data_IF_421757094650
#
_entry.id   IF_421757094650
#
_cell.length_a   1.000
_cell.length_b   1.000
_cell.length_c   1.000
_cell.angle_alpha   90.00
_cell.angle_beta   90.00
_cell.angle_gamma   90.00
#
_symmetry.space_group_name_H-M   'P 1'
#
loop_
_entity.id
_entity.type
_entity.pdbx_description
1 polymer ?
#
# COMPACT_ATOMS: atom_id res chain seq x y z
N UNK A 1 -23.62 -31.55 -4.31
CA UNK A 1 -23.12 -30.15 -4.93
C UNK A 1 -21.61 -30.15 -4.16
N UNK A 2 -20.54 -30.10 -5.42
CA UNK A 2 -19.60 -29.91 -4.95
C UNK A 2 -19.10 -29.00 -5.41
N UNK A 3 -18.84 -27.69 -4.79
CA UNK A 3 -17.92 -26.54 -4.59
C UNK A 3 -16.48 -26.80 -4.84
N UNK A 4 -16.47 -26.19 -6.05
CA UNK A 4 -14.81 -26.86 -6.54
C UNK A 4 -13.66 -25.68 -5.65
N UNK A 5 -12.90 -26.77 -4.90
CA UNK A 5 -12.01 -25.71 -4.41
C UNK A 5 -10.97 -25.32 -5.10
N UNK A 6 -11.18 -23.62 -5.56
CA UNK A 6 -9.88 -23.00 -6.11
C UNK A 6 -8.88 -23.37 -5.18
N UNK A 7 -7.86 -23.99 -5.77
CA UNK A 7 -6.25 -24.48 -5.12
C UNK A 7 -5.63 -23.52 -4.43
N UNK A 8 -4.81 -23.46 -3.71
CA UNK A 8 -4.06 -22.18 -3.38
C UNK A 8 -2.41 -22.72 -3.78
N UNK A 9 -2.71 -22.64 -4.79
CA UNK A 9 -1.12 -22.83 -5.51
C UNK A 9 -0.09 -21.79 -5.41
N UNK A 10 -0.12 -22.13 -3.96
CA UNK A 10 1.65 -21.83 -3.34
C UNK A 10 1.93 -21.60 -2.06
N UNK A 11 1.31 -22.69 -1.15
CA UNK A 11 1.55 -23.11 0.09
C UNK A 11 3.00 -23.69 0.25
N UNK A 12 4.19 -23.91 -0.76
CA UNK A 12 5.08 -24.69 -0.31
C UNK A 12 6.06 -24.00 0.01
N UNK A 13 6.73 -22.40 0.17
CA UNK A 13 7.21 -21.36 0.69
C UNK A 13 7.20 -20.66 1.52
N UNK A 14 6.97 -21.14 2.71
CA UNK A 14 7.21 -19.87 3.80
C UNK A 14 8.66 -20.06 4.69
N UNK A 15 9.38 -19.39 4.21
CA UNK A 15 10.84 -19.44 5.15
C UNK A 15 10.02 -19.09 7.15
N UNK A 16 10.31 -19.81 7.76
CA UNK A 16 9.83 -19.97 8.73
C UNK A 16 10.64 -18.79 9.75
N UNK A 17 10.51 -17.43 9.67
CA UNK A 17 10.48 -16.76 10.46
C UNK A 17 10.04 -15.32 9.57
N UNK A 18 8.26 -15.02 10.37
CA UNK A 18 8.42 -13.86 10.75
C UNK A 18 6.69 -13.59 10.76
N UNK A 19 6.69 -13.26 12.38
CA UNK A 19 5.17 -12.40 12.69
C UNK A 19 3.75 -12.65 12.29
N UNK A 20 3.09 -13.18 13.25
CA UNK A 20 1.67 -13.50 12.95
C UNK A 20 0.77 -12.36 12.68
N UNK A 21 -0.54 -12.30 12.26
CA UNK A 21 -1.19 -11.81 11.41
C UNK A 21 -1.71 -10.96 12.80
N UNK A 22 -1.51 -11.26 14.21
CA UNK A 22 -1.81 -10.45 15.60
C UNK A 22 -0.99 -9.22 15.85
N UNK A 23 0.44 -9.12 14.86
CA UNK A 23 1.56 -8.37 15.51
C UNK A 23 0.89 -6.70 14.83
N UNK A 24 -0.47 -7.16 14.18
CA UNK A 24 -0.21 -5.61 13.49
C UNK A 24 -2.28 -5.09 14.08
N UNK A 25 -2.53 -6.09 15.16
CA UNK A 25 -3.93 -5.60 15.43
C UNK A 25 -5.23 -5.87 14.62
N UNK A 26 -5.09 -6.61 13.83
CA UNK A 26 -6.16 -6.90 12.70
C UNK A 26 -6.70 -8.16 12.78
N UNK A 27 -7.19 -8.29 13.34
CA UNK A 27 -8.23 -9.95 14.00
C UNK A 27 -8.59 -10.52 12.56
N UNK A 28 -8.53 -11.58 12.17
CA UNK A 28 -8.38 -12.66 10.63
C UNK A 28 -9.74 -12.26 10.15
N UNK A 29 -11.30 -11.96 10.55
CA UNK A 29 -12.28 -11.68 10.28
C UNK A 29 -11.98 -10.40 9.16
N UNK A 30 -11.55 -8.98 10.20
CA UNK A 30 -11.43 -7.82 9.33
C UNK A 30 -10.45 -8.49 8.05
N UNK A 31 -9.62 -8.91 8.06
CA UNK A 31 -8.69 -9.25 7.38
C UNK A 31 -8.93 -10.08 6.17
N UNK A 32 -10.13 -11.13 6.24
CA UNK A 32 -10.43 -11.78 5.23
C UNK A 32 -11.27 -10.60 4.45
N UNK A 33 -12.58 -9.97 5.42
CA UNK A 33 -13.33 -8.69 4.77
C UNK A 33 -12.46 -7.95 3.68
N UNK A 34 -11.46 -7.16 4.29
CA UNK A 34 -10.70 -6.13 3.08
C UNK A 34 -9.81 -7.18 2.53
N UNK A 35 -9.48 -8.17 2.23
CA UNK A 35 -8.73 -9.06 1.55
C UNK A 35 -9.25 -8.79 0.33
N UNK A 36 -10.79 -9.13 0.29
CA UNK A 36 -11.16 -8.81 -1.25
C UNK A 36 -11.60 -7.71 -1.34
N UNK A 37 -11.97 -6.46 -0.48
CA UNK A 37 -12.02 -5.19 -0.90
C UNK A 37 -10.97 -4.55 -1.35
N UNK A 38 -11.33 -4.64 -3.30
CA UNK A 38 -10.54 -3.40 -3.83
C UNK A 38 -10.63 -2.12 -3.62
N UNK A 39 -9.82 -1.34 -3.23
CA UNK A 39 -9.53 0.14 -2.75
C UNK A 39 -9.35 0.88 -4.27
N UNK A 40 -9.98 1.31 -4.74
CA UNK A 40 -10.85 2.00 -6.24
C UNK A 40 -11.05 3.29 -5.67
N UNK A 41 -10.38 4.27 -6.36
CA UNK A 41 -10.51 5.70 -6.48
C UNK A 41 -11.30 5.97 -7.44
N UNK A 42 -12.41 7.11 -7.25
CA UNK A 42 -13.53 7.40 -8.40
C UNK A 42 -12.81 8.17 -9.09
N UNK A 43 -12.75 8.61 -10.27
CA UNK A 43 -12.71 9.43 -11.21
C UNK A 43 -12.07 10.59 -10.95
N UNK A 44 -12.60 11.33 -10.46
CA UNK A 44 -12.97 12.72 -9.32
C UNK A 44 -11.74 12.54 -8.33
N UNK A 45 -12.07 11.66 -7.47
CA UNK A 45 -11.05 11.12 -6.50
C UNK A 45 -9.56 11.22 -6.97
N UNK A 46 -9.88 10.52 -7.77
CA UNK A 46 -8.22 10.53 -8.99
C UNK A 46 -7.60 11.80 -9.23
N UNK A 47 -8.65 12.27 -9.64
CA UNK A 47 -8.02 14.06 -10.67
C UNK A 47 -7.52 14.49 -9.22
N UNK A 48 -8.20 14.58 -8.00
CA UNK A 48 -7.70 15.34 -7.12
C UNK A 48 -5.52 14.74 -6.98
N UNK A 49 -5.70 13.34 -6.52
CA UNK A 49 -4.57 12.77 -6.32
C UNK A 49 -3.79 13.10 -7.47
N UNK A 50 -4.15 13.31 -8.83
CA UNK A 50 -3.13 13.52 -9.80
C UNK A 50 -2.63 14.99 -9.72
N UNK A 51 -3.64 16.01 -9.28
CA UNK A 51 -2.90 17.31 -9.02
C UNK A 51 -2.27 17.96 -8.30
N UNK A 52 -1.99 16.92 -7.32
CA UNK A 52 -0.64 16.77 -6.41
C UNK A 52 0.38 16.10 -6.44
N UNK A 53 0.16 15.13 -7.44
CA UNK A 53 1.57 14.90 -7.59
C UNK A 53 2.74 15.90 -8.23
N UNK A 54 3.63 15.38 -8.04
CA UNK A 54 5.15 16.56 -8.50
C UNK A 54 5.31 16.04 -10.06
N UNK A 55 5.47 17.05 -10.67
CA UNK A 55 5.45 17.53 -12.57
C UNK A 55 6.12 16.14 -13.00
N UNK A 56 7.21 15.32 -12.70
CA UNK A 56 7.79 14.21 -13.39
C UNK A 56 7.27 13.32 -13.08
N UNK A 57 6.41 12.92 -12.02
CA UNK A 57 5.60 11.97 -11.75
C UNK A 57 3.63 11.98 -12.30
N UNK A 58 3.64 13.15 -11.78
CA UNK A 58 2.28 13.74 -12.51
C UNK A 58 1.99 13.49 -14.14
N UNK A 59 3.29 14.34 -14.56
CA UNK A 59 2.94 13.72 -16.33
C UNK A 59 3.03 11.98 -16.26
N UNK A 60 4.04 11.07 -15.99
CA UNK A 60 3.81 9.78 -16.18
C UNK A 60 2.71 9.45 -15.52
N UNK A 61 1.84 9.73 -14.59
CA UNK A 61 1.08 9.55 -13.76
C UNK A 61 -0.34 9.59 -14.98
N UNK A 62 -0.20 10.97 -15.97
CA UNK A 62 -1.59 11.21 -17.18
C UNK A 62 -1.28 10.51 -17.97
N UNK A 63 -0.14 10.33 -18.76
CA UNK A 63 0.13 9.40 -19.87
C UNK A 63 -0.23 8.32 -19.81
N UNK A 64 -1.33 7.90 -18.82
CA UNK A 64 -1.88 6.43 -18.71
C UNK A 64 -0.88 5.15 -18.34
N UNK A 65 0.32 5.59 -17.43
CA UNK A 65 0.74 5.33 -16.91
C UNK A 65 0.01 4.60 -15.80
N UNK A 66 0.60 3.37 -15.45
CA UNK A 66 0.23 2.89 -13.91
C UNK A 66 0.13 3.27 -12.19
N UNK A 67 0.06 4.58 -12.79
CA UNK A 67 0.00 5.30 -11.46
C UNK A 67 -1.27 5.25 -9.95
N UNK A 68 -2.42 5.23 -11.07
CA UNK A 68 -3.09 4.96 -10.29
C UNK A 68 -3.39 3.69 -10.02
N UNK A 69 -3.09 2.62 -10.72
CA UNK A 69 -3.10 1.62 -10.06
C UNK A 69 -1.93 1.14 -8.81
N UNK A 70 -1.07 1.82 -9.22
CA UNK A 70 -0.23 2.09 -7.94
C UNK A 70 -0.33 2.91 -6.65
N UNK A 71 -1.42 3.42 -6.30
CA UNK A 71 -1.60 4.27 -5.67
C UNK A 71 -2.75 3.25 -5.11
N UNK A 72 -3.81 2.67 -5.73
CA UNK A 72 -5.05 1.99 -5.33
C UNK A 72 -4.28 0.32 -4.85
N UNK A 73 -2.94 0.63 -4.85
CA UNK A 73 -2.87 -0.70 -4.32
C UNK A 73 -1.73 -0.44 -3.13
N UNK A 74 -1.17 0.86 -3.02
CA UNK A 74 -0.79 1.56 -1.60
C UNK A 74 -2.29 1.27 -0.70
N UNK A 75 -3.36 2.05 -1.19
CA UNK A 75 -4.30 2.36 -0.50
C UNK A 75 -5.18 0.70 0.61
N UNK A 76 -4.89 -0.51 -1.03
CA UNK A 76 -4.90 -1.95 -0.40
C UNK A 76 -4.39 -2.07 0.76
N UNK A 77 -3.00 -1.79 0.57
CA UNK A 77 -2.00 -2.26 1.98
C UNK A 77 -2.42 -1.28 3.42
N UNK A 78 -2.87 0.02 3.30
CA UNK A 78 -2.98 0.49 4.19
C UNK A 78 -4.54 0.53 5.10
N UNK A 79 -5.38 -0.15 4.14
CA UNK A 79 -6.53 -0.82 4.56
C UNK A 79 -6.53 -2.14 5.34
N UNK A 80 -5.81 -3.22 4.58
CA UNK A 80 -5.88 -4.59 4.79
C UNK A 80 -4.81 -4.72 5.91
N UNK A 81 -3.90 -3.91 6.27
CA UNK A 81 -2.71 -3.90 7.25
C UNK A 81 -1.48 -5.18 6.86
N UNK A 82 -1.68 -5.74 5.58
CA UNK A 82 -0.99 -6.89 5.22
C UNK A 82 0.18 -6.79 5.01
N UNK A 83 0.90 -7.46 5.18
CA UNK A 83 2.03 -7.64 4.74
C UNK A 83 2.43 -7.21 3.14
N UNK A 84 3.73 -6.75 2.45
CA UNK A 84 3.97 -6.03 1.43
C UNK A 84 3.94 -7.08 0.29
N UNK A 85 4.76 -8.71 0.73
CA UNK A 85 4.58 -9.66 0.58
C UNK A 85 2.75 -9.96 0.01
N UNK A 86 1.99 -9.70 0.78
CA UNK A 86 0.42 -10.30 0.09
C UNK A 86 0.07 -9.57 -0.93
N UNK A 87 0.29 -8.52 -1.82
CA UNK A 87 0.10 -7.49 -2.17
C UNK A 87 -0.47 -7.92 -3.00
N UNK A 88 -1.78 -7.85 -3.93
CA UNK A 88 -2.50 -9.51 -4.82
C UNK A 88 -1.83 -9.11 -5.84
N UNK A 89 -1.58 -10.15 -7.20
CA UNK A 89 -0.82 -9.75 -7.85
C UNK A 89 -1.15 -8.83 -9.55
N UNK A 90 -2.83 -8.54 -9.33
CA UNK A 90 -3.37 -7.65 -10.44
C UNK A 90 -2.67 -6.32 -10.18
N UNK A 91 -2.23 -5.79 -8.46
CA UNK A 91 -1.57 -4.67 -8.99
C UNK A 91 -0.10 -4.67 -9.08
N UNK A 92 0.50 -5.81 -9.50
CA UNK A 92 1.68 -5.65 -9.86
C UNK A 92 2.67 -6.47 -8.74
N UNK A 93 4.06 -6.56 -9.24
CA UNK A 93 5.42 -6.86 -8.20
C UNK A 93 4.66 -6.54 -6.87
N UNK A 94 4.99 -6.97 -5.60
CA UNK A 94 4.57 -6.48 -4.66
C UNK A 94 6.36 -5.46 -4.30
N UNK A 95 7.38 -6.18 -4.65
CA UNK A 95 8.77 -5.60 -4.31
C UNK A 95 9.12 -4.26 -5.51
N UNK A 96 8.21 -4.25 -6.19
CA UNK A 96 8.45 -3.01 -7.02
C UNK A 96 7.24 -1.68 -6.44
N UNK A 97 6.29 -2.19 -6.42
CA UNK A 97 5.57 -1.48 -5.48
C UNK A 97 5.78 -0.79 -4.08
N UNK A 98 6.92 -1.64 -3.35
CA UNK A 98 7.24 -1.25 -1.84
C UNK A 98 8.44 -0.50 -2.34
N UNK A 99 9.16 -0.36 -3.47
CA UNK A 99 10.55 0.12 -3.70
C UNK A 99 10.01 2.02 -4.49
N UNK A 100 9.32 1.80 -4.84
CA UNK A 100 8.22 2.73 -5.19
C UNK A 100 7.39 3.46 -4.30
N UNK A 101 7.06 2.82 -3.42
CA UNK A 101 6.44 3.84 -2.25
C UNK A 101 7.34 4.33 -1.59
N UNK A 102 8.72 3.90 -0.89
CA UNK A 102 9.85 3.91 -0.44
C UNK A 102 9.73 5.28 -1.16
N UNK A 103 10.51 5.80 -2.33
CA UNK A 103 10.68 6.74 -3.25
C UNK A 103 9.59 7.80 -3.12
N UNK A 104 8.34 7.56 -2.94
CA UNK A 104 7.49 8.75 -2.53
C UNK A 104 7.30 8.82 -1.18
N UNK A 105 7.84 8.26 -0.67
CA UNK A 105 7.98 8.43 0.68
C UNK A 105 9.47 9.52 1.49
N UNK A 106 10.02 9.34 0.87
CA UNK A 106 11.46 10.24 0.40
C UNK A 106 11.69 11.31 -0.07
N UNK A 107 10.58 11.61 -0.90
CA UNK A 107 10.18 12.64 -1.91
C UNK A 107 8.92 13.40 -0.85
N UNK A 108 8.17 13.10 -0.09
CA UNK A 108 7.38 13.61 0.93
C UNK A 108 6.00 14.05 -0.03
N UNK A 109 5.83 13.50 -1.40
CA UNK A 109 5.02 13.02 -2.17
C UNK A 109 3.68 12.40 -1.57
N UNK A 110 4.01 11.35 -0.49
CA UNK A 110 2.52 10.90 0.05
C UNK A 110 1.61 12.13 0.97
N UNK A 111 2.95 12.72 1.79
CA UNK A 111 1.79 13.70 2.35
C UNK A 111 0.87 14.86 2.01
N UNK A 112 1.43 15.32 0.81
CA UNK A 112 0.77 15.79 -0.41
C UNK A 112 -0.81 14.85 -1.14
N UNK A 113 -0.53 13.32 -1.68
CA UNK A 113 -1.78 12.78 -1.77
C UNK A 113 -2.83 12.21 -0.23
N UNK A 114 -2.26 12.11 0.66
CA UNK A 114 -2.61 12.36 2.46
C UNK A 114 -4.08 13.64 2.09
N UNK A 115 -3.41 14.89 2.21
CA UNK A 115 -4.12 16.12 2.30
C UNK A 115 -5.39 15.86 0.87
N UNK A 116 -4.91 15.40 -0.55
CA UNK A 116 -5.91 15.20 -1.73
C UNK A 116 -7.16 14.06 -1.05
N UNK A 117 -7.12 13.36 -0.21
CA UNK A 117 -7.67 11.80 -0.13
C UNK A 117 -8.61 12.97 1.13
N UNK A 118 -9.02 13.88 1.53
CA UNK A 118 -9.81 14.63 2.53
C UNK A 118 -11.40 13.93 2.54
N UNK A 119 -12.12 14.06 1.39
CA UNK A 119 -13.47 13.52 1.33
C UNK A 119 -13.53 11.69 1.85
N UNK A 120 -11.91 11.54 2.11
CA UNK A 120 -12.11 9.97 2.48
C UNK A 120 -11.27 9.73 3.80
N UNK A 121 -12.55 10.46 4.82
CA UNK A 121 -11.76 10.37 5.92
C UNK A 121 -10.86 9.06 6.92
N UNK A 122 -11.59 7.86 6.62
CA UNK A 122 -10.71 6.49 7.03
C UNK A 122 -10.12 6.06 6.21
N UNK A 123 -9.88 6.40 4.48
CA UNK A 123 -8.46 6.19 3.91
C UNK A 123 -7.29 6.91 3.93
N UNK A 124 -7.51 8.01 4.05
CA UNK A 124 -6.77 9.50 4.64
C UNK A 124 -6.12 8.80 5.94
N UNK A 125 -6.64 8.62 6.58
CA UNK A 125 -5.71 8.19 8.31
C UNK A 125 -5.16 7.07 8.03
N UNK A 126 -5.78 5.98 7.40
CA UNK A 126 -5.16 4.74 7.48
C UNK A 126 -3.77 4.80 6.13
N UNK A 127 -3.74 5.61 5.11
CA UNK A 127 -2.60 6.38 4.42
C UNK A 127 -1.88 6.95 5.13
N UNK A 128 -2.15 7.75 6.03
CA UNK A 128 -1.49 8.18 6.96
C UNK A 128 -0.56 7.85 7.97
N UNK A 129 -1.37 6.92 8.99
CA UNK A 129 -0.72 5.76 9.76
C UNK A 129 0.34 4.73 8.73
N UNK A 130 0.18 4.71 7.50
CA UNK A 130 0.99 3.49 7.18
C UNK A 130 2.41 4.20 6.50
N UNK A 131 2.11 5.56 6.16
CA UNK A 131 3.35 6.67 5.83
C UNK A 131 4.31 6.82 7.02
N UNK A 132 3.47 6.97 7.48
CA UNK A 132 4.49 7.43 9.41
C UNK A 132 5.17 6.44 10.07
N UNK A 133 4.41 5.19 10.15
CA UNK A 133 5.00 4.42 10.41
C UNK A 133 5.89 3.66 9.31
N UNK A 134 6.54 3.97 8.23
CA UNK A 134 7.49 3.92 7.76
C UNK A 134 8.70 4.86 7.97
N UNK A 135 7.69 5.73 7.52
CA UNK A 135 9.30 7.00 7.82
C UNK A 135 9.71 6.73 9.35
N UNK A 136 9.13 6.62 10.36
CA UNK A 136 9.47 6.49 11.56
C UNK A 136 10.54 4.98 11.85
N UNK A 137 10.07 3.73 10.85
CA UNK A 137 11.21 2.61 10.67
C UNK A 137 12.27 2.96 10.41
N UNK A 138 11.70 3.77 9.14
CA UNK A 138 13.17 4.21 8.12
C UNK A 138 14.47 5.01 9.15
N UNK A 139 13.64 6.30 10.23
CA UNK A 139 14.26 7.43 10.84
C UNK A 139 15.38 5.80 11.72
N UNK A 140 14.76 5.05 12.41
CA UNK A 140 15.64 4.49 13.27
C UNK A 140 16.85 3.81 12.81
N UNK A 141 16.12 2.95 11.58
CA UNK A 141 17.33 2.54 10.58
C UNK A 141 18.24 2.71 10.17
N UNK A 142 18.17 3.98 9.80
CA UNK A 142 18.94 5.08 9.13
C UNK A 142 20.05 5.69 10.25
N UNK A 143 19.31 6.28 11.94
CA UNK A 143 20.34 6.10 12.69
C UNK A 143 21.30 5.23 13.49
N UNK A 144 20.45 4.29 13.01
CA UNK A 144 21.64 2.81 13.48
C UNK A 144 22.68 2.48 12.33
N UNK A 145 22.22 2.78 11.18
CA UNK A 145 23.53 2.41 9.85
C UNK A 145 24.62 3.54 10.19
N UNK A 146 24.69 4.33 10.88
CA UNK A 146 25.09 5.63 11.16
C UNK A 146 26.08 5.74 12.20
N UNK A 147 26.17 4.92 13.28
CA UNK A 147 26.24 4.62 14.66
C UNK A 147 27.78 3.81 14.49
N UNK A 148 27.81 2.96 13.24
CA UNK A 148 28.67 1.96 12.80
C UNK A 148 29.77 2.49 11.99
#
# INVERSE_FOLDING_TARGET
MKVVGVTPRDTAMRPQWTFRIDDIGVDKATFEENWRARQRLSDAQWAKVLAVLPGRIGVRASNGGNARRFVEAVLWMAHTRAYWSDVPVEYGAWHAIYIRFGRWAHEDVWEDVVKALEDLPKTQALLGALVEKYQASYRIQRLRGRMK
#
